data_IF_081777671865
#
_entry.id   IF_081777671865
#
_cell.length_a   1.000
_cell.length_b   1.000
_cell.length_c   1.000
_cell.angle_alpha   90.00
_cell.angle_beta   90.00
_cell.angle_gamma   90.00
#
_symmetry.space_group_name_H-M   'P 1'
#
loop_
_entity.id
_entity.type
_entity.pdbx_description
1 polymer ?
#
# COMPACT_ATOMS: atom_id res chain seq x y z
N UNK A 1 -2.67 9.34 -1.46
CA UNK A 1 -3.68 10.68 -1.55
C UNK A 1 -3.97 10.65 -2.88
N UNK A 2 -4.71 10.12 -3.50
CA UNK A 2 -5.65 10.70 -5.18
C UNK A 2 -6.67 10.18 -5.19
N UNK A 3 -7.36 11.53 -5.52
CA UNK A 3 -8.84 11.26 -5.92
C UNK A 3 -9.59 10.41 -6.73
N UNK A 4 -8.27 10.11 -7.91
CA UNK A 4 -8.88 8.81 -8.70
C UNK A 4 -9.21 7.56 -8.29
N UNK A 5 -8.79 7.27 -7.08
CA UNK A 5 -8.79 5.83 -6.33
C UNK A 5 -9.57 5.75 -5.45
N UNK A 6 -10.57 6.86 -4.80
CA UNK A 6 -11.25 6.67 -3.59
C UNK A 6 -12.66 5.78 -3.98
N UNK A 7 -12.73 6.23 -4.61
CA UNK A 7 -13.95 5.29 -5.38
C UNK A 7 -13.72 3.76 -5.04
N UNK A 8 -12.79 3.51 -5.77
CA UNK A 8 -12.53 2.37 -6.26
C UNK A 8 -11.42 1.42 -5.22
N UNK A 9 -10.93 2.03 -3.85
CA UNK A 9 -11.06 2.04 -3.05
C UNK A 9 -11.86 1.14 -1.98
N UNK A 10 -13.22 1.65 -1.51
CA UNK A 10 -14.24 1.94 -1.12
C UNK A 10 -15.13 0.32 -2.32
N UNK A 11 -15.24 0.54 -3.23
CA UNK A 11 -15.34 -0.82 -3.38
C UNK A 11 -14.92 -2.28 -3.59
N UNK A 12 -13.49 -1.92 -3.82
CA UNK A 12 -12.57 -3.12 -3.20
C UNK A 12 -13.04 -3.73 -1.98
N UNK A 13 -12.74 -2.40 -0.68
CA UNK A 13 -13.03 -2.75 0.65
C UNK A 13 -14.14 -3.55 0.94
N UNK A 14 -15.31 -3.27 0.39
CA UNK A 14 -16.63 -3.34 0.53
C UNK A 14 -17.04 -5.12 -0.22
N UNK A 15 -16.13 -5.24 -1.51
CA UNK A 15 -16.57 -6.43 -2.11
C UNK A 15 -15.35 -7.71 -1.68
N UNK A 16 -14.54 -7.10 -1.12
CA UNK A 16 -13.49 -8.03 0.32
C UNK A 16 -14.41 -8.22 1.66
N UNK A 17 -15.49 -7.48 2.05
CA UNK A 17 -16.14 -7.06 3.02
C UNK A 17 -15.11 -7.07 4.48
N UNK A 18 -14.25 -6.02 4.43
CA UNK A 18 -13.04 -5.49 4.81
C UNK A 18 -13.51 -4.02 5.58
N UNK A 19 -14.89 -3.86 5.15
CA UNK A 19 -15.46 -2.21 5.31
C UNK A 19 -15.73 -2.24 7.01
N UNK A 20 -15.15 -0.88 7.18
CA UNK A 20 -15.22 -0.89 8.70
C UNK A 20 -13.98 -1.08 9.38
N UNK A 21 -13.37 -1.78 8.90
CA UNK A 21 -12.21 -2.90 10.22
C UNK A 21 -10.69 -2.57 9.17
N UNK A 22 -10.45 -1.37 9.22
CA UNK A 22 -9.15 -0.57 8.46
C UNK A 22 -9.14 0.98 8.88
N UNK A 23 -8.01 0.77 9.30
CA UNK A 23 -7.45 2.39 9.77
C UNK A 23 -6.86 2.84 7.86
N UNK A 24 -7.65 3.70 7.83
CA UNK A 24 -7.34 4.07 6.32
C UNK A 24 -5.98 5.36 6.50
N UNK A 25 -4.87 5.57 5.83
CA UNK A 25 -3.81 6.61 5.79
C UNK A 25 -3.69 7.03 4.22
N UNK A 26 -4.29 8.34 4.18
CA UNK A 26 -4.08 8.08 2.54
C UNK A 26 -3.54 10.07 2.61
N UNK A 27 -1.62 9.37 2.04
CA UNK A 27 -0.82 10.99 2.15
C UNK A 27 -0.32 11.09 1.01
N UNK A 28 0.59 11.96 0.39
CA UNK A 28 0.86 12.38 -0.72
C UNK A 28 2.02 11.72 -0.54
N UNK A 29 2.91 10.84 -1.79
CA UNK A 29 3.82 10.15 -1.73
C UNK A 29 3.84 9.01 -1.38
N UNK A 30 3.12 8.47 -0.06
CA UNK A 30 2.65 7.13 0.40
C UNK A 30 4.40 6.39 0.94
N UNK A 31 4.73 5.51 0.14
CA UNK A 31 6.01 4.58 1.04
C UNK A 31 7.17 5.32 -0.25
N UNK A 32 7.09 6.02 -0.96
CA UNK A 32 8.38 7.41 -1.16
C UNK A 32 8.86 7.94 -0.51
N UNK A 33 7.89 8.09 0.58
CA UNK A 33 8.15 9.11 1.98
C UNK A 33 8.74 8.11 2.93
N UNK A 34 8.59 6.74 2.90
CA UNK A 34 9.56 5.41 3.94
C UNK A 34 10.94 5.21 3.14
N UNK A 35 10.98 5.05 1.62
CA UNK A 35 12.13 5.05 1.00
C UNK A 35 13.24 5.56 0.10
N UNK A 36 12.31 6.68 0.26
CA UNK A 36 13.36 8.08 -0.66
C UNK A 36 12.67 9.09 -0.09
N UNK A 37 12.84 9.50 1.26
CA UNK A 37 12.03 10.77 1.79
C UNK A 37 12.57 11.70 1.16
N UNK A 38 12.07 12.92 1.04
CA UNK A 38 12.64 14.12 -0.13
C UNK A 38 12.19 15.09 1.06
N UNK A 39 12.56 15.01 2.60
CA UNK A 39 12.37 16.07 3.85
C UNK A 39 12.50 15.24 4.99
N UNK A 40 13.58 15.57 6.16
CA UNK A 40 13.52 15.11 7.16
C UNK A 40 12.49 15.28 7.85
N UNK A 41 11.83 13.78 8.49
CA UNK A 41 10.73 13.59 8.94
C UNK A 41 9.26 12.70 8.47
N UNK A 42 9.43 12.94 6.57
CA UNK A 42 8.79 12.04 6.10
C UNK A 42 8.48 10.50 6.33
N UNK A 43 9.39 9.98 6.38
CA UNK A 43 9.63 8.72 7.19
C UNK A 43 8.92 8.22 7.88
N UNK A 44 9.56 8.81 9.31
CA UNK A 44 9.06 8.83 10.50
C UNK A 44 7.32 9.21 10.37
N UNK A 45 6.70 10.07 9.73
CA UNK A 45 5.29 9.81 9.93
C UNK A 45 4.56 9.04 9.47
N UNK A 46 5.07 8.40 8.63
CA UNK A 46 4.15 7.17 8.37
C UNK A 46 4.41 5.74 9.10
N UNK A 47 5.99 5.67 9.46
CA UNK A 47 6.48 4.50 10.26
C UNK A 47 5.52 5.03 11.86
N UNK A 48 5.42 5.86 11.94
CA UNK A 48 4.83 6.42 13.42
C UNK A 48 3.25 5.61 13.71
N UNK A 49 2.68 6.06 11.97
CA UNK A 49 1.12 5.92 12.46
C UNK A 49 1.02 4.39 12.35
N UNK A 50 2.13 3.45 11.83
CA UNK A 50 1.63 1.97 12.14
C UNK A 50 1.59 1.52 13.36
N UNK A 51 2.84 2.24 13.83
CA UNK A 51 3.55 2.06 15.51
C UNK A 51 2.21 1.94 16.54
N UNK A 52 1.56 3.52 16.01
CA UNK A 52 0.46 3.78 16.75
C UNK A 52 -0.81 2.64 16.25
N UNK A 53 -1.30 2.20 15.31
CA UNK A 53 -2.20 1.69 15.20
C UNK A 53 -2.26 0.43 15.71
N UNK A 54 -1.00 -0.23 15.64
CA UNK A 54 -0.01 -1.45 16.55
C UNK A 54 -0.42 -1.18 18.08
N UNK A 55 -0.30 -0.23 18.43
CA UNK A 55 -0.11 0.24 19.66
C UNK A 55 -1.70 0.04 20.73
N UNK A 56 -2.28 0.66 19.53
CA UNK A 56 -3.99 1.04 20.31
C UNK A 56 -4.89 0.07 19.45
N UNK A 57 -4.89 0.23 18.49
CA UNK A 57 -6.16 -1.04 17.75
C UNK A 57 -5.31 -2.61 17.87
N UNK A 58 -4.33 -2.86 18.10
CA UNK A 58 -3.35 -4.15 17.88
C UNK A 58 -3.94 -4.73 16.26
N UNK A 59 -3.08 -3.77 15.30
CA UNK A 59 -3.35 -4.71 13.88
C UNK A 59 -2.07 -5.38 14.25
N UNK A 60 -2.77 -6.54 12.85
CA UNK A 60 -1.89 -7.72 12.34
C UNK A 60 -1.36 -7.31 11.53
N UNK A 61 -1.68 -6.14 10.40
CA UNK A 61 -1.66 -6.35 9.03
C UNK A 61 -1.41 -4.90 8.41
N UNK A 62 -0.10 -4.18 7.62
CA UNK A 62 -0.51 -3.35 6.88
C UNK A 62 -0.80 -3.42 5.81
N UNK A 63 -1.71 -2.74 4.36
CA UNK A 63 -1.90 -3.09 3.57
C UNK A 63 -1.30 -1.91 3.03
N UNK A 64 -0.30 -2.11 1.96
CA UNK A 64 0.58 -0.88 1.01
C UNK A 64 -0.59 -0.87 -0.50
N UNK A 65 -0.83 0.29 -0.76
CA UNK A 65 -0.82 0.72 -2.48
C UNK A 65 -0.54 1.96 -2.57
N UNK A 66 0.53 1.07 -3.76
CA UNK A 66 0.73 2.64 -4.61
C UNK A 66 0.02 2.36 -6.13
N UNK A 67 -0.02 3.40 -6.85
CA UNK A 67 -0.44 3.04 -8.06
C UNK A 67 0.29 4.19 -9.20
N UNK A 68 -0.56 3.71 -10.36
CA UNK A 68 0.17 4.32 -11.69
C UNK A 68 -0.34 5.57 -11.53
N UNK A 69 0.49 6.36 -12.44
CA UNK A 69 0.52 7.58 -12.94
C UNK A 69 0.49 8.40 -11.51
N UNK A 70 1.71 7.87 -10.45
CA UNK A 70 1.35 9.05 -9.38
C UNK A 70 2.04 10.09 -9.76
N UNK A 71 1.56 11.52 -9.12
CA UNK A 71 2.25 12.81 -9.16
C UNK A 71 3.25 12.71 -8.11
N UNK A 72 3.63 12.25 -7.14
CA UNK A 72 4.85 11.79 -6.45
C UNK A 72 6.01 11.36 -6.78
N UNK A 73 5.91 10.62 -7.52
CA UNK A 73 6.84 10.23 -8.71
C UNK A 73 7.05 10.62 -10.08
N UNK A 74 7.08 12.26 -10.14
CA UNK A 74 7.18 12.80 -11.10
C UNK A 74 8.18 12.53 -12.32
N UNK A 75 9.13 11.90 -11.33
CA UNK A 75 10.49 11.53 -12.24
C UNK A 75 10.30 10.33 -13.33
N UNK A 76 9.58 9.98 -12.52
CA UNK A 76 8.64 8.34 -13.70
C UNK A 76 8.12 8.98 -14.72
N UNK A 77 8.07 10.12 -15.15
CA UNK A 77 6.54 10.58 -15.98
C UNK A 77 7.34 10.02 -17.70
N UNK A 78 6.90 9.35 -18.58
CA UNK A 78 7.01 9.64 -19.61
C UNK A 78 7.89 7.65 -19.65
N UNK A 79 8.41 7.11 -18.98
CA UNK A 79 8.28 6.19 -18.64
C UNK A 79 7.32 5.02 -19.09
N UNK A 80 7.57 3.66 -19.58
CA UNK A 80 6.60 2.77 -20.14
C UNK A 80 5.70 2.00 -18.68
N UNK A 81 4.51 1.49 -18.67
CA UNK A 81 3.24 0.92 -17.41
C UNK A 81 4.26 0.20 -17.04
N UNK A 82 5.63 -0.84 -17.67
CA UNK A 82 6.19 -1.94 -16.94
C UNK A 82 7.14 -1.47 -16.71
N UNK A 83 8.05 0.00 -16.95
CA UNK A 83 9.50 0.01 -15.85
C UNK A 83 8.62 1.10 -15.22
N UNK A 84 7.21 1.82 -14.81
CA UNK A 84 7.16 2.57 -13.32
C UNK A 84 6.54 1.28 -12.85
N UNK A 85 5.84 0.48 -13.16
CA UNK A 85 5.59 -0.44 -12.15
C UNK A 85 7.11 -1.20 -11.41
N UNK A 86 8.20 -1.60 -12.43
CA UNK A 86 9.30 -2.12 -11.72
C UNK A 86 9.76 -1.09 -10.80
N UNK A 87 10.05 0.26 -10.69
CA UNK A 87 10.04 0.91 -10.04
C UNK A 87 9.39 1.16 -8.83
N UNK A 88 8.00 0.74 -8.94
CA UNK A 88 7.11 0.83 -7.45
C UNK A 88 7.29 -0.74 -6.92
N UNK A 89 7.49 -1.55 -7.42
CA UNK A 89 7.70 -2.94 -7.17
C UNK A 89 8.92 -2.95 -5.73
N UNK A 90 9.78 -2.23 -6.54
CA UNK A 90 10.95 -2.26 -6.17
C UNK A 90 10.93 -1.37 -4.43
N UNK A 91 10.55 -0.22 -4.55
CA UNK A 91 10.02 0.60 -3.34
C UNK A 91 8.83 -0.26 -2.61
N UNK A 92 8.16 -0.82 -3.12
CA UNK A 92 6.76 -1.39 -1.91
C UNK A 92 7.66 -2.76 -1.55
N UNK A 93 8.88 -3.15 -1.68
CA UNK A 93 9.01 -4.22 -1.47
C UNK A 93 10.22 -3.76 -0.19
N UNK A 94 10.95 -2.71 -0.93
CA UNK A 94 11.83 -1.90 0.13
C UNK A 94 11.41 -1.08 1.31
N UNK A 95 9.82 -0.86 1.25
CA UNK A 95 9.16 -0.22 2.85
C UNK A 95 8.52 -1.53 3.13
N UNK A 96 8.47 -2.31 2.67
CA UNK A 96 7.63 -3.61 3.27
C UNK A 96 8.70 -3.94 4.87
N UNK A 97 10.04 -3.93 4.16
CA UNK A 97 11.10 -4.47 5.17
C UNK A 97 11.61 -3.84 6.25
N UNK A 98 11.28 -2.25 5.70
CA UNK A 98 11.70 -1.33 6.81
C UNK A 98 10.21 -1.40 7.59
N UNK A 99 9.14 -1.73 7.38
CA UNK A 99 7.43 -1.55 7.91
C UNK A 99 7.97 -3.20 8.92
N UNK A 100 8.31 -3.98 8.23
CA UNK A 100 8.72 -5.48 9.23
C UNK A 100 9.82 -5.17 10.25
N UNK A 101 11.05 -4.58 9.76
CA UNK A 101 11.77 -4.52 10.88
C UNK A 101 11.41 -3.22 11.97
N UNK A 102 10.63 -2.21 11.68
CA UNK A 102 10.22 -0.99 12.84
C UNK A 102 9.06 -1.95 13.66
N UNK A 103 8.18 -3.11 13.01
CA UNK A 103 7.14 -3.29 13.93
C UNK A 103 7.28 -4.73 14.16
N UNK A 104 7.88 -5.18 15.01
CA UNK A 104 7.86 -6.79 14.90
C UNK A 104 6.32 -7.62 14.95
N UNK A 105 6.50 -8.42 14.01
CA UNK A 105 4.92 -9.46 14.24
C UNK A 105 3.65 -9.13 13.10
N UNK A 106 4.41 -8.15 12.35
CA UNK A 106 3.45 -7.10 11.68
C UNK A 106 2.95 -8.16 10.29
N UNK A 107 2.25 -8.34 9.79
CA UNK A 107 2.14 -8.90 8.35
C UNK A 107 2.41 -7.63 7.10
N UNK A 108 2.55 -7.50 6.31
CA UNK A 108 2.77 -6.39 5.23
C UNK A 108 2.16 -7.11 3.87
N UNK A 109 1.44 -6.68 3.44
CA UNK A 109 0.71 -6.87 1.93
C UNK A 109 0.93 -5.41 0.91
N UNK A 110 1.66 -5.86 -0.13
CA UNK A 110 1.97 -4.63 -1.07
C UNK A 110 0.66 -4.76 -2.65
N UNK A 111 0.12 -3.75 -3.14
CA UNK A 111 -0.56 -3.16 -3.98
C UNK A 111 0.18 -2.26 -4.88
N UNK A 112 -0.21 -2.29 -5.66
CA UNK A 112 -0.17 -1.24 -7.35
C UNK A 112 -1.51 -1.47 -7.82
N UNK A 113 -2.14 -0.97 -7.87
CA UNK A 113 -3.00 0.06 -8.46
C UNK A 113 -3.23 0.78 -9.48
N UNK A 114 -3.70 0.26 -11.11
CA UNK A 114 -3.63 0.67 -12.74
C UNK A 114 -5.26 1.70 -12.85
N UNK A 115 -4.90 2.84 -13.58
CA UNK A 115 -5.71 3.73 -14.52
C UNK A 115 -6.05 2.81 -15.58
N UNK A 116 -7.33 1.73 -15.43
CA UNK A 116 -7.87 1.65 -16.98
C UNK A 116 -8.37 2.85 -18.07
N UNK A 117 -7.78 2.75 -18.74
CA UNK A 117 -8.41 3.96 -19.91
C UNK A 117 -9.90 3.68 -20.27
N UNK A 118 -10.45 4.69 -20.36
CA UNK A 118 -12.01 4.72 -20.60
C UNK A 118 -12.74 4.40 -19.84
N UNK A 119 -12.29 3.86 -18.45
CA UNK A 119 -13.08 3.20 -17.36
C UNK A 119 -12.47 3.73 -16.23
N UNK A 120 -13.22 5.00 -15.11
CA UNK A 120 -12.41 5.10 -13.93
C UNK A 120 -12.82 3.70 -13.07
N UNK A 121 -11.35 3.43 -11.82
CA UNK A 121 -11.66 2.48 -10.98
C UNK A 121 -11.47 0.95 -10.98
N UNK A 122 -10.01 0.61 -11.57
CA UNK A 122 -9.88 -0.74 -10.92
C UNK A 122 -8.38 -0.30 -9.99
N UNK A 123 -8.95 -0.73 -8.72
CA UNK A 123 -7.41 -1.54 -7.73
C UNK A 123 -7.48 -3.06 -8.52
N UNK A 124 -6.13 -3.05 -9.60
CA UNK A 124 -5.88 -4.20 -8.96
C UNK A 124 -5.58 -4.78 -7.96
N UNK A 125 -5.63 -5.84 -7.25
CA UNK A 125 -4.43 -6.59 -6.46
C UNK A 125 -3.70 -7.05 -7.55
N UNK A 126 -2.15 -6.60 -6.70
CA UNK A 126 -1.14 -7.20 -7.22
C UNK A 126 -1.05 -8.79 -7.84
N UNK A 127 -1.64 -9.84 -8.59
CA UNK A 127 -1.31 -10.89 -8.79
C UNK A 127 -0.34 -11.03 -8.64
N UNK A 128 0.12 -11.67 -7.10
CA UNK A 128 0.75 -12.32 -6.27
C UNK A 128 2.22 -12.23 -7.14
N UNK A 129 3.43 -10.93 -6.83
CA UNK A 129 4.69 -10.61 -6.74
C UNK A 129 5.77 -11.09 -5.70
N UNK A 130 5.05 -11.96 -4.76
CA UNK A 130 5.57 -12.98 -4.08
C UNK A 130 5.39 -14.30 -4.72
N UNK A 131 5.76 -15.45 -4.95
CA UNK A 131 6.13 -16.60 -5.35
C UNK A 131 6.56 -17.03 -4.21
N UNK A 132 6.22 -17.20 -2.80
CA UNK A 132 6.65 -18.08 -1.99
C UNK A 132 5.50 -19.46 -1.70
N UNK A 133 6.09 -20.70 -1.54
CA UNK A 133 5.17 -21.80 -1.38
C UNK A 133 5.12 -21.87 -0.02
N UNK A 134 3.78 -21.35 0.84
CA UNK A 134 3.65 -21.84 1.83
C UNK A 134 2.03 -22.10 2.27
N UNK A 135 1.38 -23.52 2.23
CA UNK A 135 -0.05 -23.79 2.85
C UNK A 135 -0.80 -22.47 3.53
N UNK A 136 -1.89 -22.70 3.46
CA UNK A 136 -3.17 -22.15 4.54
C UNK A 136 -4.02 -20.84 4.03
N UNK A 137 -4.94 -21.61 3.68
CA UNK A 137 -6.40 -20.89 3.52
C UNK A 137 -6.72 -20.76 5.02
N UNK A 138 -6.52 -19.57 5.48
CA UNK A 138 -7.87 -18.62 6.34
C UNK A 138 -7.89 -17.60 5.96
N UNK A 139 -9.14 -16.94 5.83
CA UNK A 139 -9.81 -16.11 5.49
C UNK A 139 -9.78 -15.81 6.87
N UNK A 140 -9.39 -14.45 7.55
CA UNK A 140 -9.62 -13.89 8.47
C UNK A 140 -10.15 -12.16 8.80
N UNK A 141 -10.99 -12.04 9.46
CA UNK A 141 -11.67 -11.21 10.00
C UNK A 141 -10.17 -10.10 10.99
N UNK A 142 -9.25 -9.97 10.49
CA UNK A 142 -8.44 -8.81 11.27
C UNK A 142 -8.72 -7.83 10.65
N UNK A 143 -8.21 -6.80 11.85
CA UNK A 143 -8.10 -5.21 11.86
C UNK A 143 -6.96 -5.12 11.05
N UNK A 144 -7.03 -4.04 9.98
CA UNK A 144 -6.07 -3.70 8.89
C UNK A 144 -5.47 -2.35 8.78
N UNK A 145 -4.39 -2.03 8.56
CA UNK A 145 -4.21 -0.44 8.79
C UNK A 145 -3.78 -0.64 6.84
N UNK A 146 -4.44 0.57 6.55
CA UNK A 146 -4.25 0.65 4.58
C UNK A 146 -3.93 1.77 4.59
N UNK A 147 -2.61 1.64 4.22
CA UNK A 147 -1.80 2.84 3.94
C UNK A 147 -2.10 2.97 2.44
#
# INVERSE_FOLDING_TARGET
MDYRFVDSFYKEAHALGIEHSYDRVAIAGDIKNVVRPSKPGDAELILRQIEISKELHDIEEVVIISHQNCGAYGELAGLSADQELSVHTQDLLAAREIIISRVPGIRVLTFFATLKEGDHNNIMALKKLLHDSTSGNTRSTYQQAVV
#
